data_IF_900049103597
#
_entry.id   IF_900049103597
#
_cell.length_a   1.000
_cell.length_b   1.000
_cell.length_c   1.000
_cell.angle_alpha   90.00
_cell.angle_beta   90.00
_cell.angle_gamma   90.00
#
_symmetry.space_group_name_H-M   'P 1'
#
loop_
_entity.id
_entity.type
_entity.pdbx_description
1 polymer ?
#
# COMPACT_ATOMS: atom_id res chain seq x y z
N UNK A 1 19.59 18.59 6.61
CA UNK A 1 18.67 18.39 5.45
C UNK A 1 18.05 16.78 5.56
N UNK A 2 18.94 16.62 4.74
CA UNK A 2 19.17 15.42 3.52
C UNK A 2 19.05 13.94 4.96
N UNK A 3 19.81 14.14 5.79
CA UNK A 3 19.95 12.73 7.05
C UNK A 3 18.83 12.96 8.03
N UNK A 4 17.77 14.15 7.87
CA UNK A 4 16.78 13.84 8.70
C UNK A 4 15.82 13.43 8.24
N UNK A 5 15.78 13.31 6.74
CA UNK A 5 14.63 12.93 5.86
C UNK A 5 14.92 11.67 5.43
N UNK A 6 16.32 10.93 5.48
CA UNK A 6 16.55 9.33 5.76
C UNK A 6 16.18 8.67 6.76
N UNK A 7 16.47 9.13 8.05
CA UNK A 7 16.14 8.89 9.43
C UNK A 7 14.32 9.04 9.46
N UNK A 8 13.58 10.01 8.54
CA UNK A 8 12.16 9.15 8.89
C UNK A 8 11.95 8.40 8.49
N UNK A 9 12.41 8.23 7.05
CA UNK A 9 12.08 6.98 6.31
C UNK A 9 12.44 5.56 6.79
N UNK A 10 13.39 5.70 7.70
CA UNK A 10 14.37 4.63 8.24
C UNK A 10 12.93 4.31 9.04
N UNK A 11 12.66 5.19 10.15
CA UNK A 11 11.93 4.94 11.55
C UNK A 11 10.62 5.12 10.91
N UNK A 12 9.37 5.12 10.12
CA UNK A 12 8.34 4.88 9.21
C UNK A 12 8.25 3.17 8.66
N UNK A 13 9.75 2.97 7.53
CA UNK A 13 9.81 1.60 7.77
C UNK A 13 9.84 0.82 8.78
N UNK A 14 10.29 1.03 9.79
CA UNK A 14 10.38 0.48 10.74
C UNK A 14 8.96 0.33 11.66
N UNK A 15 8.74 1.48 11.65
CA UNK A 15 7.07 0.95 12.19
C UNK A 15 6.31 0.13 11.78
N UNK A 16 6.33 0.68 9.95
CA UNK A 16 5.44 -0.15 9.44
C UNK A 16 5.91 -1.73 9.50
N UNK A 17 6.71 -2.27 9.15
CA UNK A 17 7.35 -3.47 9.64
C UNK A 17 6.60 -3.87 11.17
N UNK A 18 6.69 -3.21 11.83
CA UNK A 18 6.26 -3.73 13.09
C UNK A 18 4.42 -4.22 13.10
N UNK A 19 4.53 -2.92 12.40
CA UNK A 19 2.50 -3.18 12.41
C UNK A 19 2.17 -4.46 11.88
N UNK A 20 2.98 -4.32 10.57
CA UNK A 20 2.81 -5.64 9.60
C UNK A 20 3.03 -6.88 10.21
N UNK A 21 3.85 -6.83 10.84
CA UNK A 21 4.36 -8.25 11.64
C UNK A 21 2.85 -8.92 12.77
N UNK A 22 2.88 -7.75 13.35
CA UNK A 22 1.72 -7.42 14.28
C UNK A 22 0.23 -8.34 14.20
N UNK A 23 0.05 -7.45 12.70
CA UNK A 23 -1.42 -7.98 12.53
C UNK A 23 -1.21 -8.41 11.52
N UNK A 24 -0.37 -9.40 10.79
CA UNK A 24 -0.23 -9.68 9.80
C UNK A 24 0.89 -10.84 9.61
N UNK A 25 1.10 -11.76 10.62
CA UNK A 25 2.25 -12.36 11.14
C UNK A 25 1.97 -13.61 10.05
N UNK A 26 0.49 -14.19 10.24
CA UNK A 26 -0.01 -15.52 9.46
C UNK A 26 0.53 -15.20 7.94
N UNK A 27 0.62 -14.27 7.12
CA UNK A 27 1.13 -14.33 6.00
C UNK A 27 2.41 -13.58 5.94
N UNK A 28 3.06 -13.24 7.16
CA UNK A 28 4.38 -12.70 6.88
C UNK A 28 5.61 -13.49 7.36
N UNK A 29 4.86 -14.64 8.34
CA UNK A 29 6.76 -15.07 8.93
C UNK A 29 7.26 -16.02 8.47
N UNK A 30 7.06 -16.27 7.58
CA UNK A 30 7.72 -17.32 6.71
C UNK A 30 8.40 -16.74 5.62
N UNK A 31 8.11 -15.38 5.14
CA UNK A 31 8.88 -14.46 4.27
C UNK A 31 10.54 -13.98 4.85
N UNK A 32 11.24 -14.21 3.68
CA UNK A 32 12.48 -13.28 3.85
C UNK A 32 12.43 -12.03 4.30
N UNK A 33 13.33 -11.44 5.22
CA UNK A 33 13.54 -10.41 5.73
C UNK A 33 13.37 -9.09 4.89
N UNK A 34 14.35 -9.30 3.69
CA UNK A 34 14.52 -8.42 2.63
C UNK A 34 13.27 -8.65 1.84
N UNK A 35 12.22 -9.68 1.76
CA UNK A 35 11.30 -10.08 0.96
C UNK A 35 10.52 -8.78 1.32
N UNK A 36 9.90 -8.72 2.59
CA UNK A 36 9.33 -8.11 3.33
C UNK A 36 9.96 -6.20 3.34
N UNK A 37 11.08 -6.40 3.61
CA UNK A 37 11.41 -5.22 3.54
C UNK A 37 10.96 -4.24 1.62
N UNK A 38 11.28 -5.00 0.81
CA UNK A 38 11.10 -4.77 -0.82
C UNK A 38 9.63 -4.38 -0.69
N UNK A 39 8.67 -5.22 -0.22
CA UNK A 39 7.18 -5.06 -0.32
C UNK A 39 6.65 -3.58 0.53
N UNK A 40 7.29 -3.58 1.54
CA UNK A 40 6.79 -2.30 2.47
C UNK A 40 7.58 -0.67 1.44
N UNK A 41 8.62 -1.19 1.12
CA UNK A 41 9.14 -0.11 0.07
C UNK A 41 8.63 0.35 -1.13
N UNK A 42 7.94 -1.04 -1.70
CA UNK A 42 6.86 -0.84 -2.58
C UNK A 42 5.46 -0.03 -2.34
N UNK A 43 5.08 -0.54 -1.02
CA UNK A 43 3.70 0.48 -0.71
C UNK A 43 3.85 1.62 -0.23
N UNK A 44 5.42 1.92 0.55
CA UNK A 44 5.57 3.35 0.94
C UNK A 44 5.94 4.22 -0.88
N UNK A 45 6.26 3.54 -1.53
CA UNK A 45 6.05 4.07 -2.90
C UNK A 45 5.20 4.44 -3.53
N UNK A 46 4.39 3.45 -3.69
CA UNK A 46 3.12 3.82 -4.24
C UNK A 46 2.48 4.67 -3.64
N UNK A 47 2.18 4.63 -2.10
CA UNK A 47 1.00 5.92 -1.49
C UNK A 47 1.77 7.00 -1.36
N UNK A 48 3.37 7.22 -2.44
CA UNK A 48 3.77 8.74 -2.17
C UNK A 48 3.97 8.99 -3.66
N UNK A 49 3.34 7.82 -4.40
CA UNK A 49 2.65 8.27 -5.33
C UNK A 49 1.17 8.60 -6.16
N UNK A 50 0.39 8.43 -5.32
CA UNK A 50 -0.67 9.60 -5.07
C UNK A 50 -0.87 11.04 -3.92
N UNK A 51 1.25 11.51 -3.68
CA UNK A 51 0.93 12.31 -2.73
C UNK A 51 0.62 12.37 -1.24
N UNK A 52 0.64 10.61 -0.77
CA UNK A 52 0.46 10.94 0.53
C UNK A 52 1.82 11.68 1.03
N UNK A 53 1.78 12.21 2.11
CA UNK A 53 3.08 12.50 2.84
C UNK A 53 2.92 12.17 4.13
N UNK A 54 1.97 12.05 4.57
CA UNK A 54 1.73 11.66 6.22
C UNK A 54 1.91 10.37 6.71
N UNK A 55 2.86 10.10 7.44
CA UNK A 55 3.57 8.92 8.30
C UNK A 55 2.19 7.67 8.24
N UNK A 56 1.09 8.39 8.96
CA UNK A 56 -0.23 7.66 9.47
C UNK A 56 -0.95 7.52 7.79
N UNK A 57 -1.24 8.00 7.01
CA UNK A 57 -1.79 7.64 5.72
C UNK A 57 -0.96 6.70 4.71
N UNK A 58 0.65 6.70 5.09
CA UNK A 58 0.96 5.91 4.09
C UNK A 58 1.20 4.75 5.29
N UNK A 59 1.37 4.58 6.32
CA UNK A 59 1.21 3.09 7.38
C UNK A 59 -0.28 2.20 6.55
N UNK A 60 -0.80 3.62 6.86
CA UNK A 60 -2.76 2.60 6.77
C UNK A 60 -2.93 2.56 5.10
N UNK A 61 -2.07 2.98 4.27
CA UNK A 61 -2.06 3.04 2.74
C UNK A 61 -1.12 1.46 2.57
N UNK A 62 -0.29 0.48 3.07
CA UNK A 62 0.56 -0.20 3.61
C UNK A 62 -0.11 -1.21 3.88
N UNK A 63 -0.78 -1.16 5.52
CA UNK A 63 -1.36 -1.83 5.67
C UNK A 63 -3.02 -2.80 4.72
N UNK A 64 -3.44 -1.62 4.17
CA UNK A 64 -4.90 -1.76 3.42
C UNK A 64 -4.12 -3.16 2.20
N UNK A 65 -2.98 -2.20 1.43
CA UNK A 65 -2.69 -3.75 0.80
C UNK A 65 -2.19 -4.79 1.30
N UNK A 66 -1.57 -5.32 2.49
CA UNK A 66 -1.51 -6.47 2.95
C UNK A 66 -3.20 -6.85 3.46
N UNK A 67 -3.87 -6.26 3.76
CA UNK A 67 -5.27 -7.11 3.82
C UNK A 67 -6.16 -7.31 3.15
N UNK A 68 -5.84 -6.71 1.84
CA UNK A 68 -6.85 -6.93 0.60
C UNK A 68 -6.54 -6.71 -0.69
N UNK A 69 -4.34 -6.91 -0.70
CA UNK A 69 -3.73 -6.72 -1.72
C UNK A 69 -2.82 -5.72 -2.57
N UNK A 70 -2.17 -5.41 -3.20
CA UNK A 70 -1.14 -4.63 -2.99
C UNK A 70 -1.48 -3.78 -4.36
N UNK A 71 -2.36 -4.44 -5.33
CA UNK A 71 -3.36 -3.55 -6.09
C UNK A 71 -4.15 -2.75 -6.41
N UNK A 72 -4.83 -2.65 -4.94
CA UNK A 72 -5.83 -2.39 -5.00
C UNK A 72 -6.26 -0.87 -4.73
N UNK A 73 -5.36 0.16 -4.79
CA UNK A 73 -5.01 1.44 -5.45
C UNK A 73 -5.41 1.57 -7.01
N UNK A 74 -4.86 0.32 -8.08
CA UNK A 74 -5.37 0.53 -8.83
C UNK A 74 -6.53 0.10 -9.90
N UNK A 75 -7.46 -0.17 -8.80
CA UNK A 75 -8.89 -0.54 -9.46
C UNK A 75 -9.40 0.90 -9.88
N UNK A 76 -10.08 0.80 -11.15
CA UNK A 76 -10.97 1.84 -11.39
C UNK A 76 -11.94 2.70 -10.82
N UNK A 77 -12.70 2.37 -9.57
CA UNK A 77 -13.19 3.13 -8.40
C UNK A 77 -12.46 4.01 -7.75
N UNK A 78 -11.27 3.13 -6.93
CA UNK A 78 -10.54 3.35 -6.08
C UNK A 78 -9.15 4.48 -6.96
N UNK A 79 -8.63 4.11 -8.04
CA UNK A 79 -7.78 5.19 -8.64
C UNK A 79 -7.95 6.73 -8.63
N UNK A 80 -9.42 6.68 -9.20
CA UNK A 80 -9.42 8.37 -9.02
C UNK A 80 -9.59 9.33 -8.24
N UNK A 81 -10.05 8.24 -6.95
CA UNK A 81 -10.03 9.49 -6.02
C UNK A 81 -8.99 9.44 -5.05
N UNK A 82 -7.60 8.26 -5.17
CA UNK A 82 -6.77 8.98 -4.68
C UNK A 82 -5.38 9.27 -5.94
N UNK A 83 -6.20 9.69 -6.95
CA UNK A 83 -5.05 10.20 -7.61
C UNK A 83 -6.20 11.89 -8.02
N UNK A 84 -6.91 12.24 -7.22
CA UNK A 84 -7.29 13.26 -7.26
C UNK A 84 -7.13 15.14 -6.48
N UNK A 85 -6.61 15.68 -7.43
CA UNK A 85 -5.49 17.03 -6.89
C UNK A 85 -6.63 17.80 -5.74
N UNK A 86 -7.95 17.77 -6.49
CA UNK A 86 -8.59 18.70 -5.19
C UNK A 86 -9.54 17.76 -4.05
N UNK A 87 -8.63 16.53 -3.95
CA UNK A 87 -8.64 16.21 -2.49
C UNK A 87 -7.07 16.38 -1.92
N UNK A 88 -7.69 16.87 -0.20
CA UNK A 88 -5.84 17.35 0.27
C UNK A 88 -5.66 15.39 0.45
N UNK A 89 -4.10 15.41 0.72
CA UNK A 89 -3.49 14.25 0.62
C UNK A 89 -3.53 13.89 1.74
N UNK A 90 -4.08 14.25 3.24
CA UNK A 90 -4.90 13.89 4.40
C UNK A 90 -5.95 13.60 4.65
N UNK A 91 -6.82 13.80 3.69
CA UNK A 91 -8.40 13.42 3.35
C UNK A 91 -8.37 12.15 2.15
N UNK A 92 -7.06 11.78 1.53
CA UNK A 92 -7.38 10.94 0.41
C UNK A 92 -8.03 9.55 0.70
N UNK A 93 -7.58 8.81 2.08
CA UNK A 93 -7.99 7.53 2.52
C UNK A 93 -8.99 7.19 3.00
N UNK A 94 -9.33 8.57 4.05
CA UNK A 94 -11.01 9.18 4.36
C UNK A 94 -11.78 8.77 3.05
N UNK A 95 -11.93 9.62 2.24
CA UNK A 95 -11.96 9.84 0.98
C UNK A 95 -12.50 8.36 0.10
N UNK A 96 -11.65 7.98 0.49
CA UNK A 96 -11.54 6.77 -0.05
C UNK A 96 -12.43 5.49 0.29
N UNK A 97 -12.28 5.39 1.21
CA UNK A 97 -13.33 4.30 2.29
C UNK A 97 -14.69 4.77 2.16
N UNK A 98 -15.22 5.94 2.64
CA UNK A 98 -15.98 6.85 2.67
C UNK A 98 -16.97 6.66 0.84
N UNK A 99 -16.17 6.49 0.08
CA UNK A 99 -16.94 6.29 -1.69
C UNK A 99 -16.62 5.19 -2.21
N UNK A 100 -15.88 4.34 -1.30
CA UNK A 100 -15.55 2.95 -2.20
C UNK A 100 -16.79 1.72 -1.66
N UNK A 101 -18.09 1.35 -2.70
CA UNK A 101 -18.57 0.36 -1.79
C UNK A 101 -18.15 -0.88 -1.49
N UNK A 102 -18.54 -1.62 -0.74
CA UNK A 102 -18.45 -2.94 -0.39
C UNK A 102 -17.85 -3.43 -1.81
N UNK A 103 -19.05 -3.98 -2.46
CA UNK A 103 -18.92 -4.98 -3.67
C UNK A 103 -17.46 -4.43 -4.33
N UNK A 104 -16.65 -3.17 -4.38
CA UNK A 104 -15.64 -3.35 -4.87
C UNK A 104 -14.27 -3.60 -3.93
N UNK A 105 -14.67 -3.42 -2.67
CA UNK A 105 -13.79 -4.24 -2.15
C UNK A 105 -14.06 -6.15 -2.45
N UNK A 106 -14.70 -6.74 -2.15
CA UNK A 106 -15.12 -7.77 -3.05
C UNK A 106 -14.27 -8.23 -4.21
N UNK A 107 -14.61 -7.20 -4.98
CA UNK A 107 -14.15 -7.43 -6.36
C UNK A 107 -12.49 -7.32 -6.17
N UNK A 108 -11.78 -6.61 -5.67
CA UNK A 108 -10.62 -6.77 -5.65
C UNK A 108 -10.09 -7.76 -4.19
N UNK A 109 -10.89 -8.61 -3.54
CA UNK A 109 -10.30 -9.50 -2.57
C UNK A 109 -10.42 -10.85 -3.84
N UNK A 110 -11.56 -10.90 -4.85
CA UNK A 110 -12.00 -11.99 -5.31
C UNK A 110 -10.62 -12.55 -6.45
N UNK A 111 -9.54 -11.23 -6.92
CA UNK A 111 -8.55 -11.44 -7.85
C UNK A 111 -6.94 -11.26 -6.78
N UNK A 112 -7.28 -11.55 -5.41
CA UNK A 112 -5.95 -11.25 -4.73
C UNK A 112 -4.79 -12.25 -5.35
N UNK A 113 -5.29 -13.47 -5.34
CA UNK A 113 -4.19 -14.31 -5.94
C UNK A 113 -3.42 -14.13 -7.49
N UNK A 114 -4.11 -12.71 -7.94
CA UNK A 114 -3.61 -12.58 -9.44
C UNK A 114 -2.61 -11.34 -9.03
N UNK A 115 -3.06 -10.84 -8.00
CA UNK A 115 -2.23 -9.58 -7.66
C UNK A 115 -0.32 -9.86 -7.38
N UNK A 116 0.39 -8.80 -7.54
CA UNK A 116 1.78 -8.90 -7.33
C UNK A 116 2.13 -7.45 -6.47
N UNK A 117 2.91 -7.67 -5.59
CA UNK A 117 3.80 -6.64 -4.95
C UNK A 117 5.18 -5.96 -6.02
N UNK A 118 5.11 -6.96 -6.67
CA UNK A 118 6.11 -6.76 -8.07
C UNK A 118 5.60 -6.46 -9.39
N UNK A 119 5.03 -5.38 -9.85
CA UNK A 119 4.87 -5.89 -11.00
C UNK A 119 5.19 -5.73 -12.00
N UNK A 120 6.58 -4.95 -11.77
CA UNK A 120 8.02 -4.76 -12.47
C UNK A 120 8.61 -6.53 -12.95
N UNK A 121 8.40 -7.29 -12.07
CA UNK A 121 8.58 -9.11 -12.20
C UNK A 121 7.70 -9.55 -12.99
N UNK A 122 6.66 -9.10 -13.45
CA UNK A 122 5.84 -10.02 -14.38
C UNK A 122 6.41 -10.22 -15.66
N UNK A 123 6.75 -11.12 -16.35
CA UNK A 123 6.90 -11.52 -17.30
C UNK A 123 5.87 -11.22 -18.37
N UNK A 124 6.44 -10.54 -19.76
CA UNK A 124 5.09 -10.03 -20.44
C UNK A 124 4.08 -11.09 -21.36
N UNK A 125 4.42 -12.67 -20.81
CA UNK A 125 3.85 -13.37 -21.60
C UNK A 125 2.54 -14.19 -20.59
N UNK A 126 2.21 -13.50 -19.34
CA UNK A 126 1.59 -14.39 -18.36
C UNK A 126 -0.03 -13.66 -18.94
N UNK A 127 -0.93 -14.02 -19.88
CA UNK A 127 -2.34 -13.55 -20.46
C UNK A 127 -2.79 -14.53 -20.92
#
# INVERSE_FOLDING_TARGET
MLQMLETNDALLRTAITKRVREQYAELVNGLPNDLLDEMIENGIQSARGYGLTQAENITEFVLIMFEVGPEFHRHPRIRPILSDPTIAAEEKLKVMFDRTPDQVWDEIVSVLYRQTWFPERRQPNED
#
